data_IF_962035108320
#
_entry.id   IF_962035108320
#
_cell.length_a   1.000
_cell.length_b   1.000
_cell.length_c   1.000
_cell.angle_alpha   90.00
_cell.angle_beta   90.00
_cell.angle_gamma   90.00
#
_symmetry.space_group_name_H-M   'P 1'
#
loop_
_entity.id
_entity.type
_entity.pdbx_description
1 polymer ?
#
# COMPACT_ATOMS: atom_id res chain seq x y z
N UNK A 1 64.38 3.85 12.38
CA UNK A 1 63.34 4.68 13.45
C UNK A 1 62.36 5.15 12.60
N UNK A 2 63.42 6.42 12.07
CA UNK A 2 62.45 7.38 11.17
C UNK A 2 60.92 6.91 10.04
N UNK A 3 61.22 5.86 9.66
CA UNK A 3 60.63 5.64 8.71
C UNK A 3 59.06 5.09 9.16
N UNK A 4 59.26 4.80 10.51
CA UNK A 4 57.58 3.80 10.88
C UNK A 4 56.72 5.14 11.33
N UNK A 5 57.08 6.39 12.30
CA UNK A 5 56.47 7.82 12.90
C UNK A 5 56.17 7.91 11.51
N UNK A 6 56.86 8.19 10.37
CA UNK A 6 55.74 8.73 9.06
C UNK A 6 54.21 7.91 9.02
N UNK A 7 54.40 6.09 8.44
CA UNK A 7 53.41 5.56 8.65
C UNK A 7 52.21 5.70 9.60
N UNK A 8 52.93 5.80 10.85
CA UNK A 8 51.85 6.56 12.32
C UNK A 8 50.88 7.11 11.64
N UNK A 9 51.45 8.20 11.31
CA UNK A 9 50.81 9.75 11.52
C UNK A 9 50.10 10.04 10.31
N UNK A 10 50.33 9.16 9.10
CA UNK A 10 49.61 9.04 7.70
C UNK A 10 48.41 8.02 7.92
N UNK A 11 48.54 7.14 8.65
CA UNK A 11 47.31 6.00 9.34
C UNK A 11 46.28 6.85 10.03
N UNK A 12 47.07 7.33 11.06
CA UNK A 12 46.32 8.09 11.71
C UNK A 12 44.87 9.40 11.34
N UNK A 13 45.73 10.13 10.60
CA UNK A 13 45.12 10.68 9.38
C UNK A 13 43.97 10.43 8.61
N UNK A 14 44.77 9.15 7.83
CA UNK A 14 43.78 8.86 7.02
C UNK A 14 42.46 8.01 8.03
N UNK A 15 41.97 8.03 9.37
CA UNK A 15 41.21 7.20 10.17
C UNK A 15 40.38 8.36 10.44
N UNK A 16 41.10 9.41 10.81
CA UNK A 16 40.48 10.88 10.90
C UNK A 16 39.57 11.79 9.85
N UNK A 17 40.06 11.34 8.52
CA UNK A 17 39.50 11.96 7.57
C UNK A 17 38.00 10.51 6.93
N UNK A 18 38.42 9.25 7.51
CA UNK A 18 37.47 8.04 7.16
C UNK A 18 36.17 8.60 8.33
N UNK A 19 36.54 8.91 9.53
CA UNK A 19 35.69 9.55 10.43
C UNK A 19 34.80 10.29 10.15
N UNK A 20 35.71 11.61 9.79
CA UNK A 20 34.88 13.26 9.59
C UNK A 20 33.90 12.76 8.38
N UNK A 21 34.29 12.21 7.34
CA UNK A 21 33.33 11.83 6.06
C UNK A 21 31.76 10.82 6.66
N UNK A 22 32.31 10.02 7.64
CA UNK A 22 31.00 9.11 8.23
C UNK A 22 30.33 10.22 9.07
N UNK A 23 30.43 10.89 9.35
CA UNK A 23 30.24 12.00 10.37
C UNK A 23 29.21 12.74 9.58
N UNK A 24 29.91 13.45 8.62
CA UNK A 24 29.08 14.22 7.72
C UNK A 24 27.98 13.70 7.34
N UNK A 25 28.14 12.42 6.43
CA UNK A 25 27.69 11.44 5.33
C UNK A 25 26.07 11.52 6.84
N UNK A 26 26.66 10.99 7.82
CA UNK A 26 25.11 10.60 8.79
C UNK A 26 24.80 12.23 9.02
N UNK A 27 25.54 13.03 9.61
CA UNK A 27 24.81 14.59 9.21
C UNK A 27 24.01 14.45 8.51
N UNK A 28 24.39 14.76 7.04
CA UNK A 28 22.95 15.31 5.87
C UNK A 28 22.20 13.90 5.65
N UNK A 29 22.41 12.89 6.04
CA UNK A 29 20.90 11.87 5.79
C UNK A 29 20.32 12.42 6.96
N UNK A 30 20.56 12.66 8.45
CA UNK A 30 19.18 13.11 9.18
C UNK A 30 18.79 14.49 9.07
N UNK A 31 19.81 15.72 8.28
CA UNK A 31 19.27 16.66 8.04
C UNK A 31 18.13 16.25 6.71
N UNK A 32 18.73 15.65 5.94
CA UNK A 32 17.28 15.41 4.61
C UNK A 32 16.33 14.43 5.10
N UNK A 33 16.14 13.95 6.61
CA UNK A 33 15.26 13.25 6.52
C UNK A 33 14.28 14.18 7.64
N UNK A 34 15.05 14.95 8.41
CA UNK A 34 14.46 15.98 9.12
C UNK A 34 13.57 17.18 8.19
N UNK A 35 14.25 17.53 6.90
CA UNK A 35 13.92 18.49 6.01
C UNK A 35 12.26 17.99 5.43
N UNK A 36 12.77 16.91 4.77
CA UNK A 36 11.74 15.85 4.96
C UNK A 36 10.21 15.47 5.59
N UNK A 37 10.78 15.35 6.83
CA UNK A 37 9.40 15.17 8.17
C UNK A 37 8.67 17.15 8.11
N UNK A 38 9.53 17.94 8.06
CA UNK A 38 9.09 19.13 8.12
C UNK A 38 8.10 19.42 6.99
N UNK A 39 8.45 19.45 5.89
CA UNK A 39 7.99 19.38 4.26
C UNK A 39 6.40 18.89 4.97
N UNK A 40 6.59 17.35 4.88
CA UNK A 40 5.44 17.19 5.43
C UNK A 40 4.45 17.34 6.36
N UNK A 41 4.81 17.68 7.36
CA UNK A 41 4.08 18.44 8.57
C UNK A 41 3.59 19.77 7.79
N UNK A 42 4.56 20.50 7.13
CA UNK A 42 3.77 21.78 6.73
C UNK A 42 2.58 21.80 5.46
N UNK A 43 2.84 20.39 4.63
CA UNK A 43 1.66 19.89 3.83
C UNK A 43 0.68 19.49 4.69
N UNK A 44 0.80 19.43 5.65
CA UNK A 44 -0.30 18.77 6.59
C UNK A 44 -1.26 19.92 7.20
N UNK A 45 -0.48 20.98 7.76
CA UNK A 45 -1.15 22.32 7.99
C UNK A 45 -1.76 22.78 6.67
N UNK A 46 -1.09 23.23 5.82
CA UNK A 46 -1.78 23.93 4.64
C UNK A 46 -1.59 23.21 3.62
N UNK A 47 -2.70 21.89 3.08
CA UNK A 47 -2.18 20.95 1.82
C UNK A 47 -2.26 22.26 0.72
N UNK A 48 -0.97 22.02 0.11
CA UNK A 48 -1.43 22.78 -1.86
C UNK A 48 -2.16 21.58 -2.40
N UNK A 49 -3.15 22.28 -3.14
CA UNK A 49 -3.74 21.46 -3.68
C UNK A 49 -2.57 20.98 -5.14
N UNK A 50 -2.82 19.17 -4.72
CA UNK A 50 -2.63 18.26 -5.71
C UNK A 50 -2.03 18.52 -7.19
N UNK A 51 -3.50 19.88 -7.71
CA UNK A 51 -3.48 19.76 -9.09
C UNK A 51 -3.69 21.18 -9.60
N UNK A 52 -3.52 21.94 -8.68
CA UNK A 52 -3.46 23.51 -8.97
C UNK A 52 -2.57 23.70 -9.84
N UNK A 53 -1.48 23.27 -10.17
CA UNK A 53 -0.80 23.42 -11.32
C UNK A 53 -1.45 22.95 -12.87
N UNK A 54 -2.55 21.96 -12.94
CA UNK A 54 -3.42 22.08 -14.02
C UNK A 54 -4.31 22.90 -14.12
N UNK A 55 -4.44 23.89 -12.91
CA UNK A 55 -5.75 25.04 -13.18
C UNK A 55 -6.78 24.14 -13.41
N UNK A 56 -7.27 22.65 -12.77
CA UNK A 56 -8.79 22.37 -12.78
C UNK A 56 -9.42 22.88 -11.71
N UNK A 57 -10.85 23.26 -12.48
CA UNK A 57 -11.85 23.66 -11.65
C UNK A 57 -12.56 22.88 -10.72
N UNK A 58 -12.41 22.12 -9.60
CA UNK A 58 -12.82 20.98 -9.19
C UNK A 58 -13.41 21.12 -8.16
N UNK A 59 -14.92 21.14 -7.62
CA UNK A 59 -15.85 20.37 -6.75
C UNK A 59 -15.87 19.40 -5.65
N UNK A 60 -16.77 19.80 -4.57
CA UNK A 60 -16.42 18.85 -3.40
C UNK A 60 -15.19 18.17 -3.02
N UNK A 61 -14.33 18.15 -3.65
CA UNK A 61 -12.41 17.60 -3.35
C UNK A 61 -12.29 18.39 -1.84
N UNK A 62 -13.24 18.97 -0.94
CA UNK A 62 -12.47 19.17 0.35
C UNK A 62 -13.49 18.57 1.48
N UNK A 63 -13.20 17.97 2.93
CA UNK A 63 -13.48 17.85 3.05
C UNK A 63 -14.66 18.61 4.37
N UNK A 64 -15.20 17.76 5.02
CA UNK A 64 -16.32 18.44 5.97
C UNK A 64 -15.95 19.87 6.76
N UNK A 65 -14.35 20.06 6.94
CA UNK A 65 -13.94 21.62 7.36
C UNK A 65 -13.24 22.56 6.70
N UNK A 66 -13.48 22.25 5.39
CA UNK A 66 -13.08 23.17 4.29
C UNK A 66 -11.81 23.49 4.67
N UNK A 67 -11.14 22.80 5.16
CA UNK A 67 -9.28 22.99 5.13
C UNK A 67 -8.59 22.00 4.71
N UNK A 68 -9.15 20.68 4.91
CA UNK A 68 -8.64 19.38 4.38
C UNK A 68 -8.84 18.73 3.18
N UNK A 69 -8.20 18.35 1.83
CA UNK A 69 -8.74 17.78 0.83
C UNK A 69 -9.11 16.03 1.43
N UNK A 70 -10.10 15.86 0.77
CA UNK A 70 -10.55 14.35 1.16
C UNK A 70 -9.65 13.45 0.58
N UNK A 71 -9.07 12.26 1.72
CA UNK A 71 -7.52 11.48 0.99
C UNK A 71 -8.04 10.76 -0.39
N UNK A 72 -9.14 10.37 -0.96
CA UNK A 72 -9.55 10.02 -2.18
C UNK A 72 -9.08 11.13 -3.26
N UNK A 73 -9.16 12.23 -3.05
CA UNK A 73 -9.01 13.18 -4.07
C UNK A 73 -7.27 13.43 -4.05
N UNK A 74 -6.64 13.19 -3.13
CA UNK A 74 -5.22 13.08 -3.44
C UNK A 74 -4.06 12.32 -3.21
N UNK A 75 -5.10 10.95 -3.75
CA UNK A 75 -4.69 9.44 -3.73
C UNK A 75 -5.12 9.60 -5.03
N UNK A 76 -5.97 9.80 -5.84
CA UNK A 76 -6.03 10.31 -7.34
C UNK A 76 -5.83 11.01 -8.29
N UNK A 77 -5.36 12.27 -7.07
CA UNK A 77 -4.66 13.38 -7.93
C UNK A 77 -2.88 12.83 -7.84
N UNK A 78 -2.17 12.22 -6.89
CA UNK A 78 -0.73 11.78 -7.00
C UNK A 78 -1.12 10.12 -7.38
N UNK A 79 -1.68 9.87 -8.92
CA UNK A 79 -1.86 8.76 -9.15
C UNK A 79 -0.82 7.99 -9.87
N UNK A 80 0.28 8.63 -9.76
CA UNK A 80 2.13 7.86 -10.11
C UNK A 80 2.85 7.67 -9.06
N UNK A 81 2.03 8.43 -7.66
CA UNK A 81 3.30 7.95 -6.28
C UNK A 81 2.72 7.09 -5.51
N UNK A 82 3.35 5.99 -4.92
CA UNK A 82 3.28 4.69 -4.32
C UNK A 82 2.58 5.17 -2.96
N UNK A 83 3.37 6.38 -2.46
CA UNK A 83 2.94 7.02 -1.28
C UNK A 83 2.17 7.91 -0.92
N UNK A 84 1.24 7.36 -2.27
CA UNK A 84 -0.11 8.63 -2.37
C UNK A 84 -0.89 8.20 -1.39
N UNK A 85 -0.67 7.19 -0.68
CA UNK A 85 -1.77 6.75 0.72
C UNK A 85 -2.71 5.37 -0.21
N UNK A 86 -2.85 4.79 -1.58
CA UNK A 86 -3.59 4.19 -1.99
C UNK A 86 -3.41 3.14 -1.04
N UNK A 87 -4.09 2.17 -0.82
CA UNK A 87 -3.97 0.65 0.28
C UNK A 87 -4.75 -0.52 -0.41
N UNK A 88 -3.82 -1.64 -0.20
CA UNK A 88 -4.71 -2.84 -0.05
C UNK A 88 -4.70 -3.36 1.53
N UNK A 89 -5.42 -3.56 1.51
CA UNK A 89 -5.91 -4.74 3.11
C UNK A 89 -5.90 -6.14 2.88
N UNK A 90 -5.37 -6.82 3.25
CA UNK A 90 -5.84 -8.22 3.28
C UNK A 90 -5.59 -8.68 4.50
N UNK A 91 -6.57 -10.47 4.49
CA UNK A 91 -6.44 -11.04 5.26
C UNK A 91 -6.91 -12.44 5.10
N UNK A 92 -5.76 -13.57 5.30
CA UNK A 92 -5.69 -14.95 5.27
C UNK A 92 -5.79 -15.67 6.23
N UNK A 93 -6.49 -17.09 6.29
CA UNK A 93 -5.99 -18.04 6.75
C UNK A 93 -5.47 -19.23 5.87
N UNK A 94 -3.74 -19.59 6.66
CA UNK A 94 -3.33 -20.34 5.36
C UNK A 94 -2.93 -21.02 6.55
N UNK A 95 -2.72 -23.08 6.73
CA UNK A 95 -2.41 -23.85 6.80
C UNK A 95 -0.67 -23.63 7.19
N UNK A 96 -0.13 -23.89 8.16
CA UNK A 96 1.15 -23.96 8.98
C UNK A 96 2.01 -24.83 8.10
N UNK A 97 1.68 -25.57 7.23
CA UNK A 97 2.63 -26.48 6.40
C UNK A 97 3.19 -25.81 4.77
N UNK A 98 1.86 -24.73 4.52
CA UNK A 98 1.74 -24.21 3.00
C UNK A 98 2.94 -22.81 3.55
N UNK A 99 3.45 -22.50 5.22
CA UNK A 99 4.25 -21.51 5.18
C UNK A 99 5.83 -22.07 5.40
N UNK A 100 6.08 -23.42 5.22
CA UNK A 100 7.36 -23.75 5.45
C UNK A 100 7.77 -23.94 4.11
N UNK A 101 8.94 -23.56 4.15
CA UNK A 101 9.89 -24.00 2.73
C UNK A 101 10.10 -25.52 2.98
N UNK A 102 10.37 -25.86 1.36
CA UNK A 102 11.07 -27.37 1.15
C UNK A 102 11.99 -28.05 2.09
N UNK A 103 11.84 -28.99 2.89
CA UNK A 103 12.67 -29.71 3.55
C UNK A 103 12.84 -28.81 5.07
N UNK A 104 11.96 -27.98 5.22
CA UNK A 104 11.84 -27.24 6.91
C UNK A 104 11.03 -27.87 7.29
N UNK A 105 11.85 -28.34 8.93
CA UNK A 105 10.75 -28.85 9.92
C UNK A 105 9.77 -28.04 10.50
N UNK A 106 8.33 -28.65 11.09
CA UNK A 106 7.50 -27.65 11.78
C UNK A 106 8.15 -26.98 13.16
N UNK A 107 8.57 -26.09 13.22
CA UNK A 107 9.11 -24.63 14.43
C UNK A 107 8.06 -25.83 15.98
N UNK A 108 9.26 -25.66 16.71
CA UNK A 108 8.44 -25.94 18.28
C UNK A 108 7.21 -25.39 18.88
N UNK A 109 6.34 -25.21 19.59
CA UNK A 109 5.45 -24.77 20.17
C UNK A 109 5.56 -23.70 20.51
N UNK A 110 6.77 -23.36 21.13
CA UNK A 110 6.73 -21.77 21.81
C UNK A 110 7.68 -20.73 20.09
N UNK A 111 8.03 -21.42 19.37
CA UNK A 111 8.43 -20.65 18.16
C UNK A 111 7.29 -20.33 17.33
N UNK A 112 6.12 -21.27 17.25
CA UNK A 112 5.27 -20.50 16.15
C UNK A 112 4.62 -19.40 16.51
N UNK A 113 5.04 -18.38 17.07
CA UNK A 113 4.37 -17.29 16.70
C UNK A 113 5.32 -16.12 16.01
N UNK A 114 6.65 -16.45 16.55
CA UNK A 114 7.76 -16.03 15.81
C UNK A 114 7.74 -16.08 14.43
N UNK A 115 7.35 -17.54 14.30
CA UNK A 115 7.41 -17.87 13.05
C UNK A 115 6.36 -16.97 12.24
N UNK A 116 5.34 -17.14 12.85
CA UNK A 116 4.07 -16.89 11.82
C UNK A 116 4.01 -15.45 11.72
N UNK A 117 4.91 -14.56 12.48
CA UNK A 117 4.89 -12.89 12.44
C UNK A 117 6.36 -12.94 11.02
N UNK A 118 7.44 -13.90 11.43
CA UNK A 118 8.08 -14.01 10.21
C UNK A 118 7.82 -14.47 8.89
N UNK A 119 6.88 -14.75 8.44
CA UNK A 119 6.51 -15.46 7.78
C UNK A 119 4.94 -14.35 7.15
N UNK A 120 4.60 -14.00 7.54
CA UNK A 120 3.89 -13.18 7.15
C UNK A 120 3.99 -11.70 6.24
N UNK A 121 5.56 -11.60 6.38
CA UNK A 121 6.00 -10.56 5.49
C UNK A 121 6.27 -11.15 3.98
N UNK A 122 6.71 -12.82 4.12
CA UNK A 122 6.55 -13.33 2.81
C UNK A 122 5.27 -13.61 2.15
N UNK A 123 4.78 -13.79 3.15
CA UNK A 123 3.06 -13.94 2.55
C UNK A 123 2.98 -12.78 1.61
N UNK A 124 2.46 -11.54 2.54
CA UNK A 124 2.63 -10.35 1.85
C UNK A 124 3.00 -10.03 0.47
N UNK A 125 4.11 -10.56 0.54
CA UNK A 125 4.99 -9.99 -1.24
C UNK A 125 4.59 -11.07 -2.04
N UNK A 126 4.12 -12.45 -1.72
CA UNK A 126 3.35 -12.96 -2.97
C UNK A 126 1.82 -12.35 -2.99
N UNK A 127 1.04 -12.09 -1.82
CA UNK A 127 0.11 -11.34 -2.05
C UNK A 127 -0.11 -9.64 -3.28
N UNK A 128 1.53 -9.45 -2.75
CA UNK A 128 1.65 -7.80 -3.51
C UNK A 128 2.09 -8.71 -4.93
N UNK A 129 2.46 -9.45 -5.62
CA UNK A 129 2.17 -10.18 -6.61
C UNK A 129 1.01 -10.20 -7.36
N UNK A 130 0.30 -10.73 -6.66
CA UNK A 130 -0.96 -11.21 -6.88
C UNK A 130 -1.92 -9.68 -7.33
N UNK A 131 -1.70 -8.78 -6.49
CA UNK A 131 -2.16 -7.24 -6.77
C UNK A 131 -1.68 -6.92 -7.83
N UNK A 132 -0.56 -7.01 -8.37
CA UNK A 132 0.17 -6.58 -9.16
C UNK A 132 -0.05 -7.32 -10.62
N UNK A 133 -0.91 -8.42 -10.58
CA UNK A 133 -1.28 -9.34 -11.69
C UNK A 133 -2.36 -8.43 -12.32
N UNK A 134 -3.16 -7.56 -11.43
CA UNK A 134 -4.49 -7.54 -12.10
C UNK A 134 -5.08 -6.00 -11.56
N UNK A 135 -4.57 -5.19 -10.61
CA UNK A 135 -4.98 -3.83 -10.02
C UNK A 135 -3.62 -2.77 -10.27
N UNK A 136 -2.22 -3.52 -9.68
CA UNK A 136 -0.95 -2.59 -9.81
C UNK A 136 -0.16 -2.70 -10.73
N UNK A 137 0.86 -1.60 -11.00
CA UNK A 137 2.14 -2.08 -11.59
C UNK A 137 3.50 -1.66 -10.93
N UNK A 138 3.02 -1.50 -9.58
CA UNK A 138 3.78 -1.25 -8.56
C UNK A 138 3.31 -1.68 -7.41
N UNK A 139 3.81 -2.42 -6.35
CA UNK A 139 3.28 -2.66 -5.03
C UNK A 139 4.07 -2.77 -4.24
N UNK A 140 4.16 -2.02 -2.86
CA UNK A 140 4.90 -2.72 -1.89
C UNK A 140 4.21 -3.20 -0.59
N UNK A 141 4.80 -3.64 0.31
CA UNK A 141 4.33 -4.30 1.43
C UNK A 141 4.66 -2.88 2.87
N UNK A 142 3.87 -2.36 3.18
CA UNK A 142 3.51 -1.63 3.92
C UNK A 142 3.78 -2.09 5.53
N UNK A 143 3.22 -2.75 5.73
CA UNK A 143 2.88 -4.17 6.93
C UNK A 143 2.80 -5.44 6.84
N UNK A 144 2.78 -6.00 7.85
CA UNK A 144 2.41 -7.46 7.42
C UNK A 144 2.27 -7.82 8.73
N UNK A 145 1.49 -8.99 9.53
CA UNK A 145 1.46 -9.37 11.07
C UNK A 145 0.67 -11.28 10.45
N UNK A 146 1.46 -11.82 11.30
CA UNK A 146 1.15 -13.32 11.42
C UNK A 146 0.52 -13.74 12.61
N UNK A 147 -0.30 -14.81 13.29
CA UNK A 147 -0.59 -15.02 14.38
C UNK A 147 -0.76 -16.76 14.04
N UNK A 148 -0.55 -17.74 14.94
CA UNK A 148 -0.45 -19.10 14.80
C UNK A 148 -1.48 -19.36 15.90
N UNK A 149 -2.36 -20.33 15.16
CA UNK A 149 -3.63 -20.71 16.04
C UNK A 149 -3.54 -22.54 15.73
N UNK A 150 -4.07 -23.45 16.80
CA UNK A 150 -4.33 -24.73 16.29
C UNK A 150 -3.73 -25.08 14.65
N UNK A 151 -2.23 -24.61 14.22
CA UNK A 151 -1.40 -25.52 12.87
C UNK A 151 -2.22 -24.49 11.79
N UNK A 152 -2.83 -23.62 12.23
CA UNK A 152 -3.29 -22.51 10.87
C UNK A 152 -3.03 -21.45 11.84
N UNK A 153 -2.32 -20.13 10.46
CA UNK A 153 -1.62 -19.10 10.53
C UNK A 153 -2.86 -17.87 9.97
N UNK A 154 -3.23 -17.22 10.80
CA UNK A 154 -4.02 -15.84 10.28
C UNK A 154 -3.45 -14.86 9.75
N UNK A 155 -2.83 -14.37 8.60
CA UNK A 155 -1.87 -13.41 8.36
C UNK A 155 -3.06 -12.08 7.82
N UNK A 156 -2.52 -10.85 8.23
CA UNK A 156 -2.96 -9.71 7.75
C UNK A 156 -2.33 -8.75 7.16
N UNK A 157 -2.50 -7.94 6.51
CA UNK A 157 -1.39 -6.67 6.23
C UNK A 157 -1.72 -5.96 5.36
N UNK A 158 -1.35 -4.82 5.03
CA UNK A 158 -1.61 -3.05 4.62
C UNK A 158 -0.28 -3.34 3.55
N UNK A 159 -0.61 -3.59 2.21
CA UNK A 159 -0.09 -3.62 0.98
C UNK A 159 -0.50 -1.56 0.55
N UNK A 160 1.13 -0.79 -0.33
CA UNK A 160 0.94 0.58 -1.02
C UNK A 160 1.03 -0.17 -2.44
N UNK A 161 0.34 0.81 -3.28
CA UNK A 161 0.31 0.26 -4.61
C UNK A 161 0.19 1.49 -5.50
N UNK A 162 0.88 1.31 -6.65
CA UNK A 162 0.46 2.28 -7.60
C UNK A 162 -0.67 1.45 -9.12
N UNK A 163 -1.60 1.89 -9.09
CA UNK A 163 -2.12 1.59 -10.53
C UNK A 163 -1.98 1.43 -11.53
N UNK A 164 -2.48 -0.13 -12.17
CA UNK A 164 -1.70 -0.85 -13.40
C UNK A 164 -2.41 0.29 -14.55
N UNK A 165 -3.72 0.30 -14.96
CA UNK A 165 -4.26 1.22 -15.74
C UNK A 165 -4.27 2.38 -15.56
N UNK A 166 -3.81 3.28 -16.74
CA UNK A 166 -3.73 4.67 -16.81
C UNK A 166 -5.54 5.75 -15.74
N UNK A 167 -5.44 6.68 -15.01
CA UNK A 167 -6.40 7.49 -14.57
C UNK A 167 -7.96 7.47 -15.51
N UNK A 168 -6.93 7.88 -16.33
CA UNK A 168 -8.00 8.25 -17.89
C UNK A 168 -7.73 9.93 -17.98
N UNK A 169 -8.28 10.30 -19.15
CA UNK A 169 -8.55 12.19 -19.59
C UNK A 169 -8.92 12.85 -18.63
N UNK A 170 -8.81 13.92 -18.04
CA UNK A 170 -9.11 14.73 -17.61
C UNK A 170 -9.03 16.28 -18.09
N UNK A 171 -10.18 16.51 -18.87
CA UNK A 171 -9.93 17.80 -20.01
C UNK A 171 -9.55 19.45 -18.90
N UNK A 172 -8.94 19.67 -18.95
CA UNK A 172 -8.41 21.54 -18.42
C UNK A 172 -9.58 22.40 -18.77
N UNK A 173 -9.98 22.35 -19.31
CA UNK A 173 -10.99 23.45 -19.51
C UNK A 173 -12.50 23.53 -18.83
N UNK A 174 -12.92 21.63 -18.51
CA UNK A 174 -13.87 21.49 -18.18
C UNK A 174 -13.83 21.68 -16.45
N UNK A 175 -15.20 22.05 -15.78
CA UNK A 175 -15.11 22.31 -14.81
C UNK A 175 -15.82 20.25 -13.89
N UNK A 176 -15.23 20.29 -12.64
CA UNK A 176 -15.45 19.04 -11.98
C UNK A 176 -15.81 18.51 -11.04
N UNK A 177 -16.62 17.75 -10.54
CA UNK A 177 -17.37 17.32 -9.32
C UNK A 177 -16.45 16.46 -8.91
N UNK A 178 -15.84 16.13 -7.95
CA UNK A 178 -15.08 14.58 -7.06
C UNK A 178 -16.40 13.90 -7.17
N UNK A 179 -15.86 12.88 -7.28
CA UNK A 179 -16.82 11.97 -6.19
C UNK A 179 -15.99 10.71 -5.84
N UNK A 180 -16.27 9.87 -4.66
CA UNK A 180 -16.10 8.90 -4.80
C UNK A 180 -16.94 7.68 -4.03
N UNK A 181 -16.69 6.56 -4.55
CA UNK A 181 -18.24 5.37 -4.25
C UNK A 181 -16.95 4.24 -3.11
N UNK A 182 -17.61 3.88 -2.70
CA UNK A 182 -17.69 2.58 -1.47
C UNK A 182 -18.49 1.16 -2.81
N UNK A 183 -18.10 0.13 -3.11
CA UNK A 183 -18.36 -1.19 -3.76
C UNK A 183 -18.34 -2.16 -2.57
N UNK A 184 -19.44 -3.05 -2.73
CA UNK A 184 -19.23 -4.27 -2.09
C UNK A 184 -18.82 -5.46 -3.28
N UNK A 185 -17.48 -5.95 -3.46
CA UNK A 185 -17.17 -7.20 -4.42
C UNK A 185 -17.61 -8.09 -4.18
N UNK A 186 -18.22 -8.02 -2.88
CA UNK A 186 -18.72 -9.64 -2.53
C UNK A 186 -20.53 -9.85 -2.69
N UNK A 187 -21.15 -8.54 -3.03
CA UNK A 187 -22.55 -8.86 -3.39
C UNK A 187 -23.63 -9.44 -2.55
N UNK A 188 -23.12 -9.26 -1.03
CA UNK A 188 -23.65 -9.32 0.27
C UNK A 188 -23.01 -10.02 1.29
N UNK A 189 -23.26 -10.50 1.95
CA UNK A 189 -22.53 -11.09 3.37
C UNK A 189 -21.58 -12.14 3.30
N UNK A 190 -20.80 -11.69 2.46
CA UNK A 190 -19.46 -12.35 2.33
C UNK A 190 -19.80 -13.89 1.35
N UNK A 191 -18.51 -14.00 0.75
CA UNK A 191 -18.15 -15.84 0.22
C UNK A 191 -18.29 -16.59 0.45
N UNK A 192 -18.64 -17.73 0.44
CA UNK A 192 -17.59 -18.74 1.39
C UNK A 192 -16.42 -19.42 0.30
N UNK A 193 -15.69 -19.79 1.39
CA UNK A 193 -14.66 -20.46 0.84
C UNK A 193 -13.78 -21.57 1.50
N UNK A 194 -12.71 -21.95 1.44
CA UNK A 194 -11.47 -23.24 1.93
C UNK A 194 -10.28 -22.37 2.16
N UNK A 195 -9.64 -22.98 3.03
CA UNK A 195 -8.27 -22.53 2.77
C UNK A 195 -7.49 -22.36 1.35
N UNK A 196 -7.89 -23.73 1.06
CA UNK A 196 -7.04 -24.12 0.11
C UNK A 196 -7.89 -23.19 -1.54
N UNK A 197 -9.50 -22.61 -1.46
CA UNK A 197 -9.46 -21.89 -2.36
C UNK A 197 -9.38 -20.16 -2.02
N UNK A 198 -8.80 -20.05 -0.85
CA UNK A 198 -8.93 -18.82 -0.37
C UNK A 198 -8.11 -17.55 -1.06
N UNK A 199 -6.58 -18.25 -1.59
CA UNK A 199 -5.74 -17.34 -2.14
C UNK A 199 -6.67 -17.07 -3.71
N UNK A 200 -7.28 -18.30 -4.20
CA UNK A 200 -7.63 -18.01 -6.06
C UNK A 200 -8.59 -16.70 -5.74
N UNK A 201 -9.44 -16.99 -4.97
CA UNK A 201 -10.65 -16.51 -4.76
C UNK A 201 -10.43 -14.60 -4.03
N UNK A 202 -8.98 -14.55 -3.62
CA UNK A 202 -8.66 -13.37 -3.17
C UNK A 202 -8.47 -12.41 -4.84
N UNK A 203 -7.82 -13.68 -5.50
CA UNK A 203 -6.82 -12.89 -6.78
C UNK A 203 -8.40 -12.72 -7.79
N UNK A 204 -9.09 -13.60 -7.54
CA UNK A 204 -10.60 -12.83 -8.52
C UNK A 204 -11.18 -11.64 -7.81
N UNK A 205 -11.15 -11.33 -6.62
CA UNK A 205 -11.64 -9.97 -5.77
C UNK A 205 -10.89 -8.61 -6.67
N UNK A 206 -9.33 -8.90 -6.57
CA UNK A 206 -8.67 -8.17 -7.17
C UNK A 206 -8.87 -7.53 -8.54
N UNK A 207 -9.42 -9.10 -9.46
CA UNK A 207 -9.67 -8.30 -10.72
C UNK A 207 -10.87 -7.85 -10.73
N UNK A 208 -12.10 -8.16 -10.31
CA UNK A 208 -13.20 -7.80 -9.76
C UNK A 208 -13.60 -6.06 -9.41
N UNK A 209 -12.25 -5.62 -8.73
CA UNK A 209 -11.80 -4.36 -8.35
C UNK A 209 -11.53 -3.23 -9.60
N UNK A 210 -10.51 -4.30 -10.66
CA UNK A 210 -10.45 -3.19 -11.27
C UNK A 210 -10.87 -3.26 -12.68
N UNK A 211 -12.06 -4.06 -12.89
CA UNK A 211 -13.19 -3.77 -13.68
C UNK A 211 -14.06 -3.46 -13.64
N UNK A 212 -14.32 -3.48 -12.43
CA UNK A 212 -14.82 -2.09 -11.59
C UNK A 212 -14.86 -0.45 -12.23
N UNK A 213 -13.25 -0.47 -11.87
CA UNK A 213 -12.70 0.86 -12.02
C UNK A 213 -12.78 1.18 -13.35
N UNK A 214 -12.83 0.08 -14.35
CA UNK A 214 -12.61 0.05 -15.71
C UNK A 214 -14.15 0.39 -16.52
N UNK A 215 -15.27 0.11 -15.61
CA UNK A 215 -16.48 0.44 -16.01
C UNK A 215 -16.93 1.82 -15.58
N UNK A 216 -16.21 2.42 -14.61
CA UNK A 216 -16.17 3.85 -13.88
C UNK A 216 -16.06 4.87 -15.00
N UNK A 217 -14.13 4.03 -15.42
CA UNK A 217 -13.83 5.11 -16.61
C UNK A 217 -14.43 5.15 -17.68
N UNK A 218 -15.07 4.14 -18.61
CA UNK A 218 -15.55 4.33 -19.58
C UNK A 218 -17.01 5.26 -19.35
N UNK A 219 -17.49 5.70 -17.95
CA UNK A 219 -18.64 6.54 -17.87
C UNK A 219 -18.31 7.78 -17.51
N UNK A 220 -17.05 7.95 -16.96
CA UNK A 220 -16.90 9.28 -16.36
C UNK A 220 -15.91 9.59 -17.22
N UNK A 221 -14.74 9.21 -17.88
CA UNK A 221 -13.70 9.14 -18.37
C UNK A 221 -12.60 8.79 -17.79
N UNK A 222 -12.26 9.10 -16.56
CA UNK A 222 -11.23 8.87 -15.17
C UNK A 222 -11.95 7.62 -14.23
N UNK A 223 -11.24 7.28 -13.53
CA UNK A 223 -11.13 6.25 -12.51
C UNK A 223 -10.34 6.48 -11.69
N UNK A 224 -9.85 5.94 -10.19
CA UNK A 224 -8.23 5.72 -9.34
C UNK A 224 -9.36 4.96 -8.38
N UNK A 225 -8.59 3.47 -8.15
CA UNK A 225 -9.08 2.64 -6.96
C UNK A 225 -8.21 3.25 -5.88
N UNK A 226 -8.75 3.56 -4.83
CA UNK A 226 -7.91 4.40 -4.06
C UNK A 226 -7.29 3.55 -2.51
N UNK A 227 -8.19 2.70 -1.87
CA UNK A 227 -8.63 1.76 -1.26
C UNK A 227 -9.08 0.72 -1.64
N UNK A 228 -8.70 -0.90 -0.98
CA UNK A 228 -9.17 -2.16 -1.13
C UNK A 228 -9.43 -2.54 0.28
N UNK A 229 -10.33 -3.61 0.77
CA UNK A 229 -10.25 -4.40 1.67
C UNK A 229 -10.63 -5.99 1.21
N UNK A 230 -9.90 -6.37 1.05
CA UNK A 230 -10.20 -8.20 0.79
C UNK A 230 -9.93 -9.46 2.30
N UNK A 231 -10.82 -9.08 2.56
CA UNK A 231 -10.83 -9.90 4.20
C UNK A 231 -11.45 -11.61 4.23
N UNK A 232 -10.46 -12.73 3.92
CA UNK A 232 -10.87 -14.15 5.11
C UNK A 232 -11.29 -13.95 6.35
N UNK A 233 -12.47 -14.35 6.41
CA UNK A 233 -12.56 -14.43 8.14
C UNK A 233 -13.28 -15.78 8.38
N UNK A 234 -13.62 -16.45 9.33
CA UNK A 234 -14.03 -17.83 10.20
C UNK A 234 -15.68 -17.14 9.98
N UNK A 235 -16.44 -18.31 8.75
CA UNK A 235 -18.02 -18.14 9.39
C UNK A 235 -18.90 -18.64 10.53
N UNK A 236 -19.37 -18.37 10.86
CA UNK A 236 -20.72 -18.70 12.01
C UNK A 236 -20.54 -19.75 12.19
N UNK A 237 -21.53 -20.81 10.99
CA UNK A 237 -21.51 -22.23 11.07
C UNK A 237 -20.49 -23.33 10.79
N UNK A 238 -18.42 -22.70 10.79
CA UNK A 238 -17.79 -23.54 10.23
C UNK A 238 -17.23 -23.17 8.90
N UNK A 239 -15.80 -23.40 8.61
CA UNK A 239 -15.77 -22.66 7.56
C UNK A 239 -14.88 -21.61 6.94
N UNK A 240 -14.77 -20.85 6.05
CA UNK A 240 -14.43 -19.61 5.81
C UNK A 240 -14.96 -19.08 4.77
N UNK A 241 -15.25 -17.12 4.85
CA UNK A 241 -15.66 -16.38 3.73
C UNK A 241 -14.76 -15.33 3.62
N UNK A 242 -15.07 -15.46 2.12
CA UNK A 242 -14.48 -13.86 1.74
C UNK A 242 -15.41 -12.54 2.08
N UNK A 243 -14.72 -11.49 2.23
CA UNK A 243 -15.31 -10.43 2.20
C UNK A 243 -14.71 -9.33 1.69
N UNK A 244 -15.03 -8.57 0.39
CA UNK A 244 -14.58 -7.52 -0.15
C UNK A 244 -15.31 -6.41 -0.33
N UNK A 245 -14.47 -4.98 -0.69
CA UNK A 245 -14.92 -3.91 -1.01
C UNK A 245 -13.39 -3.30 -1.22
N UNK A 246 -14.30 -2.18 -2.35
CA UNK A 246 -13.25 -1.16 -3.07
C UNK A 246 -14.27 0.05 -2.79
N UNK A 247 -12.85 1.13 -2.67
CA UNK A 247 -13.11 2.47 -2.94
C UNK A 247 -12.17 2.84 -4.63
N UNK A 248 -12.90 3.36 -4.65
CA UNK A 248 -13.12 4.33 -6.13
C UNK A 248 -13.62 5.70 -5.81
N UNK A 249 -12.00 6.81 -6.74
CA UNK A 249 -12.17 8.34 -6.46
C UNK A 249 -12.69 7.98 -8.53
N UNK A 250 -13.09 9.72 -8.70
CA UNK A 250 -12.79 10.14 -10.25
C UNK A 250 -13.76 11.52 -10.24
N UNK A 251 -13.47 12.01 -11.44
CA UNK A 251 -13.97 13.31 -11.40
C UNK A 251 -15.16 13.09 -12.56
N UNK A 252 -16.30 13.71 -12.33
CA UNK A 252 -17.44 14.06 -12.94
C UNK A 252 -17.94 15.50 -13.89
N UNK A 253 -17.81 15.34 -14.93
CA UNK A 253 -17.76 16.24 -15.90
C UNK A 253 -19.02 17.33 -15.69
N UNK A 254 -19.17 18.25 -15.50
CA UNK A 254 -20.12 19.56 -14.94
C UNK A 254 -20.60 19.94 -16.47
N UNK A 255 -22.26 19.56 -16.79
CA UNK A 255 -22.97 20.19 -17.87
C UNK A 255 -21.97 21.90 -18.00
N UNK A 256 -21.63 22.25 -19.23
CA UNK A 256 -21.33 23.41 -19.59
C UNK A 256 -22.48 24.61 -19.16
#
# INVERSE_FOLDING_TARGET
MKSIEGYIRAFAAALFMIGGLLYFGMNVMVYSYADGITRQQREWENPRDPLASRKLKISEHRAEDGKRFKPGYVEMAKFDDIDAGRTVYFSAYVPLEDLLNAGEQRPSPELLQVFAKSRAILYAQKECERVMQSVARECAVNHAEGRAEDGIVSISGYLRFVQRDDLGAIDENAAWVFSNVNDNLTEGSGRPTSLSSGETGRAALYRKAAQKCAEIKRREGNCAITAMRVSMRKAYKGGYELDASAEYSFLIRQPA
#
